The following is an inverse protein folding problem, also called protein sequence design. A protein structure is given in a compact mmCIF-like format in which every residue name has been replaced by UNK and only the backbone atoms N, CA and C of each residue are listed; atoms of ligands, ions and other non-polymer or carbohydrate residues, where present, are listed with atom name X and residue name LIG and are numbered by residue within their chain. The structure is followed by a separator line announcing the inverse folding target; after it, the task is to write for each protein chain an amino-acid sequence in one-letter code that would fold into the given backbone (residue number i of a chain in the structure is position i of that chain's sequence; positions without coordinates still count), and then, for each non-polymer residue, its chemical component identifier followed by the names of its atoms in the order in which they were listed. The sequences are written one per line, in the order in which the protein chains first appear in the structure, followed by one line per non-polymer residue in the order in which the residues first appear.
data_IF_147535207109
#
_entry.id   IF_147535207109
#
_cell.length_a   1.000
_cell.length_b   1.000
_cell.length_c   1.000
_cell.angle_alpha   90.00
_cell.angle_beta   90.00
_cell.angle_gamma   90.00
#
_symmetry.space_group_name_H-M   'P 1'
#
loop_
_entity.id
_entity.type
_entity.pdbx_description
1 polymer ?
#
# COMPACT_ATOMS: atom_id res chain seq x y z
N UNK A 1 26.96 13.17 0.89
CA UNK A 1 25.18 13.01 -0.05
C UNK A 1 25.51 12.33 -1.23
N UNK A 2 24.22 11.21 -1.38
CA UNK A 2 24.25 10.43 -2.25
C UNK A 2 23.77 11.52 -3.44
N UNK A 3 24.82 11.09 -4.68
CA UNK A 3 23.99 11.45 -6.04
C UNK A 3 22.63 10.33 -6.39
N UNK A 4 21.78 10.85 -5.56
CA UNK A 4 20.55 10.26 -6.59
C UNK A 4 20.55 10.92 -8.15
N UNK A 5 20.79 10.07 -8.52
CA UNK A 5 20.62 10.34 -9.96
C UNK A 5 19.39 9.86 -10.54
N UNK A 6 18.57 11.06 -10.97
CA UNK A 6 17.28 10.84 -11.33
C UNK A 6 16.76 9.88 -12.65
N UNK A 7 17.75 9.96 -13.31
CA UNK A 7 17.73 9.20 -14.61
C UNK A 7 18.08 7.65 -14.30
N UNK A 8 18.27 7.02 -13.05
CA UNK A 8 18.57 5.52 -12.49
C UNK A 8 17.66 5.22 -12.28
N UNK A 9 16.12 6.14 -11.86
CA UNK A 9 14.56 5.88 -11.23
C UNK A 9 13.73 6.29 -11.72
N UNK A 10 13.66 6.09 -13.72
CA UNK A 10 12.60 6.57 -13.99
C UNK A 10 11.13 6.47 -13.12
N UNK A 11 10.80 8.05 -12.67
CA UNK A 11 9.47 7.86 -12.37
C UNK A 11 7.98 7.62 -13.18
N UNK A 12 8.19 6.94 -14.16
CA UNK A 12 7.29 6.43 -15.46
C UNK A 12 7.34 4.89 -15.62
N UNK A 13 7.70 4.22 -14.90
CA UNK A 13 7.82 2.58 -15.45
C UNK A 13 6.56 1.89 -14.34
N UNK A 14 5.12 2.37 -14.99
CA UNK A 14 3.93 1.35 -14.60
C UNK A 14 4.06 0.01 -13.49
N UNK A 15 4.80 -0.48 -14.09
CA UNK A 15 5.12 -1.95 -13.51
C UNK A 15 6.11 -1.57 -11.98
N UNK A 16 6.94 -0.72 -11.88
CA UNK A 16 7.83 -0.47 -11.09
C UNK A 16 6.60 0.56 -9.59
N UNK A 17 6.04 1.47 -10.09
CA UNK A 17 5.14 1.97 -9.22
C UNK A 17 3.85 1.65 -8.87
N UNK A 18 3.08 0.49 -9.78
CA UNK A 18 1.90 0.02 -9.07
C UNK A 18 1.98 -1.39 -9.09
N UNK A 19 3.56 -1.88 -8.89
CA UNK A 19 3.40 -3.56 -8.77
C UNK A 19 3.26 -4.56 -9.94
N UNK A 20 3.64 -5.80 -9.84
CA UNK A 20 3.48 -6.41 -10.98
C UNK A 20 2.17 -7.29 -11.27
N UNK A 21 1.42 -7.08 -10.21
CA UNK A 21 0.20 -7.73 -9.93
C UNK A 21 -0.87 -7.04 -10.41
N UNK A 22 -1.62 -6.80 -11.10
CA UNK A 22 -2.83 -5.90 -11.70
C UNK A 22 -4.16 -6.66 -11.53
N UNK A 23 -5.23 -5.87 -11.01
CA UNK A 23 -6.60 -6.22 -10.78
C UNK A 23 -7.71 -6.54 -11.71
N UNK A 24 -7.51 -7.55 -12.05
CA UNK A 24 -8.99 -7.74 -12.89
C UNK A 24 -10.35 -6.85 -12.93
N UNK A 25 -10.76 -6.52 -13.91
CA UNK A 25 -12.16 -5.85 -13.94
C UNK A 25 -13.06 -6.44 -14.04
N UNK A 26 -14.27 -6.65 -13.10
CA UNK A 26 -15.54 -7.18 -12.76
C UNK A 26 -16.11 -6.51 -12.37
N UNK A 27 -17.54 -6.46 -13.54
CA UNK A 27 -18.69 -5.30 -13.38
C UNK A 27 -18.52 -3.94 -13.14
N UNK A 28 -17.06 -3.72 -13.88
CA UNK A 28 -16.82 -2.23 -14.21
C UNK A 28 -15.69 -2.17 -12.82
N UNK A 29 -15.90 -2.80 -12.05
CA UNK A 29 -14.99 -2.53 -10.13
C UNK A 29 -13.29 -3.52 -10.72
N UNK A 30 -12.00 -2.95 -10.13
CA UNK A 30 -11.44 -3.42 -9.92
C UNK A 30 -11.04 -4.48 -8.64
N UNK A 31 -10.81 -5.74 -9.08
CA UNK A 31 -10.15 -6.59 -7.77
C UNK A 31 -9.32 -7.37 -7.88
N UNK A 32 -8.59 -7.53 -6.77
CA UNK A 32 -7.50 -8.14 -7.09
C UNK A 32 -7.56 -9.52 -6.43
N UNK A 33 -6.80 -10.41 -6.80
CA UNK A 33 -6.86 -11.99 -6.31
C UNK A 33 -6.99 -11.42 -5.04
N UNK A 34 -7.39 -12.90 -4.38
CA UNK A 34 -7.94 -13.01 -3.20
C UNK A 34 -6.69 -13.42 -2.24
N UNK A 35 -5.59 -14.09 -2.74
CA UNK A 35 -4.21 -13.73 -1.84
C UNK A 35 -3.43 -12.67 -2.25
N UNK A 36 -3.68 -11.91 -2.82
CA UNK A 36 -2.22 -10.53 -3.01
C UNK A 36 -2.13 -9.97 -2.21
N UNK A 37 -1.24 -9.69 -1.68
CA UNK A 37 -0.01 -9.29 -1.11
C UNK A 37 0.86 -8.21 -1.31
N UNK A 38 0.29 -6.88 -1.45
CA UNK A 38 1.27 -6.06 -1.65
C UNK A 38 2.56 -5.97 -0.93
N UNK A 39 2.48 -6.19 0.56
CA UNK A 39 3.34 -5.79 1.06
C UNK A 39 5.33 -6.74 0.79
N UNK A 40 4.85 -8.21 0.64
CA UNK A 40 5.47 -9.37 0.00
C UNK A 40 6.53 -8.17 -1.36
N UNK A 41 5.30 -8.25 -2.30
CA UNK A 41 5.99 -7.57 -3.52
C UNK A 41 6.63 -6.40 -3.43
N UNK A 42 6.08 -5.46 -2.44
CA UNK A 42 7.33 -3.91 -1.92
C UNK A 42 8.47 -4.60 -1.66
N UNK A 43 8.41 -5.68 -0.56
CA UNK A 43 9.65 -5.98 0.03
C UNK A 43 10.48 -6.66 -0.61
N UNK A 44 10.14 -6.99 -1.71
CA UNK A 44 10.97 -7.99 -3.05
C UNK A 44 11.28 -6.99 -3.64
N UNK A 45 11.03 -5.29 -4.11
CA UNK A 45 11.45 -4.51 -4.72
C UNK A 45 12.59 -3.53 -3.49
N UNK A 46 12.68 -3.88 -2.29
CA UNK A 46 13.33 -3.23 -1.16
C UNK A 46 14.44 -4.26 -1.30
N UNK A 47 14.26 -5.69 -1.07
CA UNK A 47 15.54 -6.64 -0.98
C UNK A 47 16.29 -6.81 -2.55
N UNK A 48 15.62 -6.55 -3.78
CA UNK A 48 16.29 -6.62 -4.74
C UNK A 48 17.04 -4.99 -5.08
N UNK A 49 16.78 -3.91 -3.97
CA UNK A 49 17.31 -2.81 -4.80
C UNK A 49 16.60 -1.93 -5.60
N UNK A 50 15.47 -2.49 -6.32
CA UNK A 50 14.39 -1.86 -7.06
C UNK A 50 14.09 -0.61 -6.75
N UNK A 51 13.86 -0.67 -5.35
CA UNK A 51 13.08 0.59 -4.85
C UNK A 51 13.94 0.92 -3.41
N UNK A 52 15.09 2.26 -3.72
CA UNK A 52 15.00 2.63 -1.67
C UNK A 52 14.27 2.80 -0.84
N UNK A 53 14.79 2.99 -0.05
CA UNK A 53 13.91 3.08 1.47
C UNK A 53 15.00 3.84 2.31
N UNK A 54 14.50 4.01 3.54
CA UNK A 54 15.22 4.95 4.88
C UNK A 54 15.28 3.27 5.66
N UNK A 55 16.39 3.52 6.15
CA UNK A 55 16.19 2.31 7.04
C UNK A 55 15.94 1.87 8.25
N UNK A 56 14.57 3.24 8.46
CA UNK A 56 13.84 2.70 9.44
C UNK A 56 12.71 1.68 8.47
N UNK A 57 11.88 2.79 6.96
CA UNK A 57 11.40 1.86 6.40
C UNK A 57 11.36 0.06 6.40
N UNK A 58 12.79 -0.24 6.20
CA UNK A 58 13.28 -1.50 5.66
C UNK A 58 13.32 -2.00 7.27
N UNK A 59 14.09 -1.50 8.26
CA UNK A 59 13.39 -2.14 9.69
C UNK A 59 12.03 -2.68 9.83
N UNK A 60 11.03 -1.68 9.51
CA UNK A 60 9.83 -2.14 9.89
C UNK A 60 9.34 -2.71 8.61
N UNK A 61 9.36 -2.69 7.56
CA UNK A 61 8.73 -4.05 6.51
C UNK A 61 9.69 -5.19 6.94
N UNK A 62 10.65 -5.23 7.32
CA UNK A 62 11.66 -6.29 7.65
C UNK A 62 10.51 -6.87 8.81
N UNK A 63 10.09 -6.42 9.70
CA UNK A 63 9.42 -7.07 10.57
C UNK A 63 7.96 -7.80 10.57
N UNK A 64 7.41 -6.60 9.34
CA UNK A 64 5.67 -6.89 9.16
C UNK A 64 5.91 -8.47 8.32
N UNK A 65 7.57 -8.58 7.53
CA UNK A 65 6.97 -9.88 6.51
C UNK A 65 7.43 -10.77 7.56
N UNK A 66 8.31 -10.94 8.67
CA UNK A 66 8.45 -11.82 9.27
C UNK A 66 7.27 -12.20 10.11
N UNK A 67 6.41 -11.36 10.57
CA UNK A 67 4.77 -11.47 10.93
C UNK A 67 4.62 -12.42 9.89
N UNK A 68 4.44 -11.75 9.03
CA UNK A 68 3.50 -12.46 7.79
C UNK A 68 3.84 -14.18 7.69
N UNK A 69 4.95 -14.38 7.76
CA UNK A 69 5.93 -15.22 6.79
C UNK A 69 5.64 -16.59 8.49
N UNK A 70 5.76 -16.05 9.84
CA UNK A 70 5.42 -17.04 10.94
C UNK A 70 3.92 -16.78 11.41
N UNK A 71 2.72 -16.84 10.36
CA UNK A 71 1.85 -16.20 10.11
C UNK A 71 1.09 -15.81 11.31
N UNK A 72 1.34 -14.74 11.51
CA UNK A 72 1.26 -14.09 12.73
C UNK A 72 2.16 -13.18 13.71
N UNK A 73 1.75 -12.52 14.86
CA UNK A 73 2.18 -11.89 15.78
C UNK A 73 1.27 -11.73 17.14
N UNK A 74 1.70 -12.39 17.99
CA UNK A 74 1.15 -12.69 19.19
C UNK A 74 -0.96 -12.98 18.68
N UNK A 75 -2.00 -11.97 19.19
CA UNK A 75 -2.92 -12.39 18.60
C UNK A 75 -3.72 -11.68 17.00
N UNK A 76 -2.27 -11.28 16.47
CA UNK A 76 -2.75 -11.08 15.11
C UNK A 76 -2.26 -11.70 13.80
N UNK A 77 -2.86 -11.76 12.99
CA UNK A 77 -2.55 -12.54 11.52
C UNK A 77 -2.55 -11.47 10.97
N UNK A 78 -2.23 -11.57 9.48
CA UNK A 78 -2.36 -10.77 8.57
C UNK A 78 -3.37 -11.40 7.49
N UNK A 79 -4.81 -10.82 6.99
CA UNK A 79 -5.68 -10.63 5.84
C UNK A 79 -5.59 -10.49 4.50
N UNK A 80 -4.94 -10.98 3.78
CA UNK A 80 -5.40 -10.14 2.53
C UNK A 80 -6.47 -9.77 2.32
N UNK A 81 -7.62 -10.23 2.57
CA UNK A 81 -8.95 -10.19 2.39
C UNK A 81 -9.26 -8.50 2.70
N UNK A 82 -8.48 -8.42 3.90
CA UNK A 82 -9.25 -7.32 4.67
C UNK A 82 -7.81 -5.98 4.04
N UNK A 83 -6.84 -6.56 3.48
CA UNK A 83 -5.83 -5.38 3.16
C UNK A 83 -6.42 -5.05 1.82
N UNK A 84 -6.78 -5.96 1.27
CA UNK A 84 -7.44 -5.51 -0.45
C UNK A 84 -8.62 -4.93 -0.60
N UNK A 85 -9.46 -5.02 0.84
CA UNK A 85 -10.68 -3.88 0.50
C UNK A 85 -10.47 -2.70 0.99
N UNK A 86 -9.73 -2.07 1.50
CA UNK A 86 -8.82 -0.62 1.34
C UNK A 86 -8.26 -0.23 0.28
N UNK A 87 -7.55 -1.25 -0.46
CA UNK A 87 -7.45 -0.62 -1.95
C UNK A 87 -8.48 -0.85 -3.21
N UNK A 88 -9.17 -1.84 -2.71
CA UNK A 88 -9.99 -2.04 -3.53
C UNK A 88 -11.17 -0.39 -3.89
N UNK A 89 -11.24 -0.63 -2.64
CA UNK A 89 -12.04 0.88 -1.89
C UNK A 89 -11.50 1.90 -2.79
N UNK A 90 -9.94 2.41 -1.98
CA UNK A 90 -10.01 3.53 -2.63
C UNK A 90 -9.23 3.87 -4.19
N UNK A 91 -9.15 2.46 -5.40
CA UNK A 91 -9.07 2.45 -6.71
C UNK A 91 -10.71 2.33 -7.24
N UNK A 92 -11.94 2.23 -6.64
CA UNK A 92 -13.08 1.82 -7.38
C UNK A 92 -13.88 3.46 -6.62
N UNK A 93 -13.85 3.94 -5.86
CA UNK A 93 -14.72 4.98 -5.09
C UNK A 93 -13.87 6.09 -5.51
N UNK A 94 -12.80 6.34 -4.84
CA UNK A 94 -11.94 7.56 -5.40
C UNK A 94 -11.97 8.00 -6.18
N UNK A 95 -11.37 9.51 -6.11
CA UNK A 95 -11.22 10.24 -7.45
C UNK A 95 -10.33 11.23 -6.80
N UNK A 96 -8.96 11.94 -8.01
CA UNK A 96 -8.19 12.87 -7.60
C UNK A 96 -9.19 13.90 -7.61
N UNK A 97 -8.92 14.82 -6.85
CA UNK A 97 -10.11 16.19 -6.72
C UNK A 97 -9.61 17.40 -6.56
N UNK A 98 -7.85 17.30 -7.28
CA UNK A 98 -7.12 18.36 -8.24
C UNK A 98 -6.53 18.14 -9.19
N UNK A 99 -5.83 19.17 -10.01
CA UNK A 99 -4.83 18.77 -10.80
C UNK A 99 -4.94 18.80 -11.92
N UNK A 100 -4.30 18.46 -12.99
CA UNK A 100 -4.22 17.27 -14.22
C UNK A 100 -5.10 15.98 -14.42
N UNK A 101 -4.95 15.85 -12.84
CA UNK A 101 -6.00 14.28 -12.60
C UNK A 101 -6.96 14.42 -11.86
N UNK A 102 -7.61 15.67 -11.60
CA UNK A 102 -8.82 15.75 -11.55
C UNK A 102 -10.35 15.04 -11.78
N UNK A 103 -10.84 14.12 -11.41
CA UNK A 103 -12.28 13.40 -11.66
C UNK A 103 -11.64 12.12 -11.80
N UNK A 104 -10.50 11.62 -12.11
CA UNK A 104 -10.07 10.22 -13.03
C UNK A 104 -9.92 9.21 -11.15
N UNK A 105 -9.90 8.21 -11.83
CA UNK A 105 -10.00 6.80 -10.57
C UNK A 105 -8.54 7.38 -9.89
N UNK A 106 -8.65 7.25 -8.96
CA UNK A 106 -7.29 7.35 -8.03
C UNK A 106 -6.78 5.02 -8.83
N UNK A 107 -5.05 5.20 -8.42
CA UNK A 107 -4.41 4.42 -8.70
C UNK A 107 -3.23 4.39 -7.94
N UNK A 108 -3.45 3.86 -6.90
CA UNK A 108 -2.17 3.42 -5.85
C UNK A 108 -1.52 3.04 -6.08
N UNK A 109 0.01 3.91 -5.89
CA UNK A 109 1.33 3.02 -5.89
C UNK A 109 1.57 1.96 -5.43
N UNK A 110 2.62 0.93 -5.44
CA UNK A 110 2.53 -0.14 -4.28
C UNK A 110 3.53 -0.04 -2.95
N UNK A 111 3.71 0.93 -2.72
CA UNK A 111 4.68 1.47 -1.87
C UNK A 111 3.20 1.93 -1.09
N UNK A 112 2.08 2.79 -1.44
CA UNK A 112 0.57 3.08 -0.81
C UNK A 112 -0.34 2.00 -0.47
N UNK A 113 -0.13 0.78 -1.27
CA UNK A 113 -0.60 -0.25 -1.13
C UNK A 113 -0.48 -1.20 0.05
N UNK A 114 1.09 -0.96 0.10
CA UNK A 114 2.01 -2.01 1.09
C UNK A 114 1.69 -1.31 2.77
N UNK A 115 1.52 0.33 2.36
CA UNK A 115 1.13 0.91 3.55
C UNK A 115 -0.45 0.57 4.12
N UNK A 116 -1.38 0.79 3.21
CA UNK A 116 -2.73 0.53 3.43
C UNK A 116 -2.79 -0.99 4.05
N UNK A 117 -2.25 -1.91 3.32
CA UNK A 117 -2.41 -3.50 4.01
C UNK A 117 -1.40 -3.62 5.40
N UNK A 118 -0.61 -2.97 5.50
CA UNK A 118 0.03 -3.11 7.19
C UNK A 118 -1.30 -2.26 8.00
N UNK A 119 -1.25 -1.36 7.70
CA UNK A 119 -2.47 -0.61 8.56
C UNK A 119 -3.92 -1.43 8.72
N UNK A 120 -4.13 -1.78 8.29
CA UNK A 120 -5.70 -2.52 7.88
C UNK A 120 -5.76 -3.96 7.91
N UNK A 121 -4.55 -4.66 7.22
CA UNK A 121 -4.46 -6.24 7.22
C UNK A 121 -4.16 -7.25 8.19
N UNK A 122 -3.83 -6.82 9.30
CA UNK A 122 -3.19 -7.07 10.41
C UNK A 122 -4.86 -7.55 11.36
N UNK A 123 -5.26 -8.12 11.53
CA UNK A 123 -6.46 -8.77 12.64
C UNK A 123 -6.59 -9.50 14.02
N UNK A 124 -7.36 -9.16 14.91
CA UNK A 124 -7.39 -10.26 15.62
C UNK A 124 -8.48 -11.26 14.83
N UNK A 125 -9.05 -12.27 15.81
CA UNK A 125 -10.12 -13.58 15.70
C UNK A 125 -11.19 -12.84 15.44
N UNK A 126 -11.79 -11.60 16.29
CA UNK A 126 -12.93 -10.81 16.27
C UNK A 126 -12.94 -10.10 14.95
N UNK A 127 -11.58 -10.01 14.11
CA UNK A 127 -11.68 -8.65 12.87
C UNK A 127 -11.49 -7.13 13.49
N UNK A 128 -10.72 -7.30 14.96
CA UNK A 128 -10.42 -5.85 15.45
C UNK A 128 -8.91 -5.64 14.30
N UNK A 129 -8.92 -4.38 14.33
CA UNK A 129 -7.23 -4.46 13.47
C UNK A 129 -6.31 -3.83 14.92
N UNK A 130 -4.87 -4.32 14.64
CA UNK A 130 -3.51 -4.40 15.16
C UNK A 130 -3.37 -2.64 15.13
N UNK A 131 -3.28 -2.08 14.41
CA UNK A 131 -2.77 -0.94 14.54
C UNK A 131 -4.38 0.34 14.49
N UNK A 132 -4.46 0.91 15.72
CA UNK A 132 -5.55 2.08 15.42
C UNK A 132 -4.67 3.57 15.48
N UNK A 133 -3.81 3.74 15.53
CA UNK A 133 -2.70 5.33 15.68
C UNK A 133 -1.78 4.61 14.82
N UNK A 134 -1.74 5.20 13.52
CA UNK A 134 -0.55 5.44 12.64
C UNK A 134 -0.11 6.80 12.26
N UNK A 135 1.32 7.04 12.27
CA UNK A 135 2.03 8.21 11.95
C UNK A 135 3.22 8.23 10.08
N UNK A 136 2.40 8.45 9.64
CA UNK A 136 3.00 8.77 7.98
C UNK A 136 3.80 9.93 8.05
N UNK A 137 5.07 9.41 7.46
CA UNK A 137 6.05 10.23 7.42
C UNK A 137 6.65 10.40 6.22
N UNK A 138 6.40 11.53 5.18
CA UNK A 138 6.72 10.98 3.76
C UNK A 138 6.85 12.25 2.83
N UNK A 139 8.00 12.67 2.08
CA UNK A 139 7.98 13.82 1.47
C UNK A 139 6.83 14.75 0.77
N UNK A 140 6.92 16.04 0.81
CA UNK A 140 5.97 17.31 0.29
C UNK A 140 5.68 16.44 -1.24
N UNK A 141 4.38 16.33 -1.49
CA UNK A 141 3.81 15.65 -3.28
C UNK A 141 3.93 14.23 -3.51
N UNK A 142 4.01 13.70 -1.84
CA UNK A 142 4.08 12.19 -2.50
C UNK A 142 2.64 11.21 -1.91
N UNK A 143 1.69 12.11 -2.34
CA UNK A 143 0.13 11.41 -2.13
C UNK A 143 -0.34 11.29 -0.74
N UNK A 144 0.55 12.03 0.35
CA UNK A 144 -0.47 11.94 1.72
C UNK A 144 -1.51 12.65 2.43
N UNK A 145 -1.91 13.98 1.82
CA UNK A 145 -3.23 14.11 1.96
C UNK A 145 -4.53 13.11 0.83
N UNK A 146 -3.88 12.48 -0.15
CA UNK A 146 -4.68 11.32 -0.82
C UNK A 146 -5.65 10.48 0.11
N UNK A 147 -3.65 9.72 0.71
CA UNK A 147 -4.22 8.36 1.46
C UNK A 147 -4.93 8.78 2.99
N UNK A 148 -4.48 10.30 3.71
CA UNK A 148 -5.17 10.08 4.78
C UNK A 148 -6.73 10.27 4.43
N UNK A 149 -7.29 11.36 3.06
CA UNK A 149 -8.85 11.38 2.33
C UNK A 149 -9.50 10.13 2.38
N UNK A 150 -8.26 9.07 1.92
CA UNK A 150 -8.98 7.81 1.72
C UNK A 150 -9.24 7.03 3.10
N UNK A 151 -8.42 6.89 3.57
CA UNK A 151 -8.61 6.32 4.91
C UNK A 151 -9.60 6.93 5.94
N UNK A 152 -10.19 8.54 5.99
CA UNK A 152 -10.79 9.10 6.76
C UNK A 152 -12.03 8.70 5.88
N UNK A 153 -12.51 8.19 4.55
CA UNK A 153 -13.52 8.19 3.95
C UNK A 153 -14.02 6.51 4.30
N UNK A 154 -12.78 5.95 3.82
CA UNK A 154 -12.93 4.49 4.53
C UNK A 154 -13.32 4.13 5.95
N UNK A 155 -12.75 5.06 6.72
CA UNK A 155 -13.60 4.90 8.57
C UNK A 155 -14.99 5.17 8.47
N UNK A 156 -15.65 5.77 7.73
CA UNK A 156 -17.13 6.13 7.52
C UNK A 156 -17.71 5.29 7.19
N UNK A 157 -17.58 4.14 5.99
CA UNK A 157 -18.55 3.23 5.70
C UNK A 157 -18.35 1.90 5.77
#
# INVERSE_FOLDING_TARGET
MLNLNPDKYPRTNPDIVYGKIKPKIKNGFRKYPDDYNPILEYWEQIENGTTLVSKKVYQQYEEIVRWIKENGYKEWFYSPKRANHIIEFAENFCCHSKGKMAGKKIVLELWEKAYLSSVYGFIDIEGNRKHQRVVLIVGKKNGKSLLDSVMSLYGLV
#
